data_IF_076804513314
#
_entry.id   IF_076804513314
#
_cell.length_a   1.000
_cell.length_b   1.000
_cell.length_c   1.000
_cell.angle_alpha   90.00
_cell.angle_beta   90.00
_cell.angle_gamma   90.00
#
_symmetry.space_group_name_H-M   'P 1'
#
loop_
_entity.id
_entity.type
_entity.pdbx_description
1 polymer ?
#
# COMPACT_ATOMS: atom_id res chain seq x y z
N UNK A 1 4.33 11.16 21.57
CA UNK A 1 5.28 10.28 20.82
C UNK A 1 5.33 9.08 21.36
N UNK A 2 4.36 8.51 22.97
CA UNK A 2 4.30 7.22 23.16
C UNK A 2 3.96 6.38 22.40
N UNK A 3 3.09 6.28 21.38
CA UNK A 3 2.27 5.89 20.75
C UNK A 3 4.00 5.28 19.66
N UNK A 4 4.38 6.10 19.00
CA UNK A 4 5.53 5.55 17.88
C UNK A 4 6.18 4.88 18.98
N UNK A 5 6.48 5.67 20.39
CA UNK A 5 7.49 4.48 21.10
C UNK A 5 7.29 3.37 21.17
N UNK A 6 6.27 2.46 21.59
CA UNK A 6 5.19 1.52 21.02
C UNK A 6 5.48 0.68 19.71
N UNK A 7 4.46 1.53 18.60
CA UNK A 7 4.45 1.38 17.48
C UNK A 7 5.05 1.20 16.25
N UNK A 8 6.46 1.87 16.84
CA UNK A 8 7.45 2.79 15.69
C UNK A 8 6.67 3.18 14.60
N UNK A 9 5.47 3.24 14.16
CA UNK A 9 5.32 4.30 13.34
C UNK A 9 5.02 5.29 13.44
N UNK A 10 5.15 6.15 12.25
CA UNK A 10 5.23 7.59 11.61
C UNK A 10 4.00 8.50 12.24
N UNK A 11 4.54 9.25 13.39
CA UNK A 11 3.03 9.86 14.04
C UNK A 11 2.49 10.64 12.81
N UNK A 12 0.83 10.78 12.55
CA UNK A 12 0.01 11.48 11.79
C UNK A 12 0.28 12.69 12.55
N UNK A 13 0.12 12.92 13.58
CA UNK A 13 0.03 14.80 13.95
C UNK A 13 2.06 14.89 13.77
N UNK A 14 1.41 16.04 12.86
CA UNK A 14 3.00 17.31 12.80
C UNK A 14 3.45 17.72 13.64
N UNK A 15 2.96 17.69 14.40
CA UNK A 15 4.08 18.07 16.02
C UNK A 15 4.42 17.25 16.58
N UNK A 16 3.91 15.64 17.08
CA UNK A 16 5.21 14.88 17.16
C UNK A 16 5.43 14.22 16.22
N UNK A 17 5.47 13.86 15.24
CA UNK A 17 6.41 13.43 13.56
C UNK A 17 7.78 14.81 13.62
N UNK A 18 7.59 16.03 14.23
CA UNK A 18 8.69 16.91 14.37
C UNK A 18 9.47 16.45 15.32
N UNK A 19 9.29 15.58 16.60
CA UNK A 19 10.04 15.09 17.52
C UNK A 19 10.66 14.18 17.17
N UNK A 20 9.52 12.98 16.66
CA UNK A 20 10.16 11.76 16.35
C UNK A 20 10.58 11.55 15.42
N UNK A 21 11.03 12.47 14.42
CA UNK A 21 11.78 12.55 12.78
C UNK A 21 13.35 12.34 13.14
N UNK A 22 14.25 12.23 14.55
CA UNK A 22 15.37 12.01 14.23
C UNK A 22 15.34 10.45 14.73
N UNK A 23 14.75 9.52 14.65
CA UNK A 23 14.76 8.33 14.38
C UNK A 23 14.66 8.16 12.41
N UNK A 24 15.38 7.59 11.97
CA UNK A 24 15.93 7.35 10.55
C UNK A 24 14.85 6.92 9.42
N UNK A 25 13.79 6.27 10.32
CA UNK A 25 12.70 5.43 9.72
C UNK A 25 11.74 6.15 9.31
N UNK A 26 11.54 7.04 10.58
CA UNK A 26 10.13 8.35 10.37
C UNK A 26 10.69 9.32 9.48
N UNK A 27 11.60 9.64 9.60
CA UNK A 27 12.32 10.32 8.38
C UNK A 27 12.11 10.31 7.41
N UNK A 28 12.45 8.82 6.62
CA UNK A 28 12.14 8.40 4.95
C UNK A 28 10.93 8.65 5.30
N UNK A 29 10.08 7.66 6.38
CA UNK A 29 8.68 7.80 5.84
C UNK A 29 7.64 9.01 5.75
N UNK A 30 8.44 10.28 6.29
CA UNK A 30 8.02 11.45 6.09
C UNK A 30 8.21 11.55 4.81
N UNK A 31 9.47 11.45 4.21
CA UNK A 31 10.15 12.00 3.27
C UNK A 31 9.24 11.13 1.62
N UNK A 32 8.76 10.01 1.95
CA UNK A 32 8.12 9.29 0.62
C UNK A 32 6.74 9.37 0.52
N UNK A 33 5.94 9.79 2.18
CA UNK A 33 4.35 10.08 2.53
C UNK A 33 4.36 11.41 1.54
N UNK A 34 5.19 12.64 1.08
CA UNK A 34 4.81 13.67 0.41
C UNK A 34 4.53 13.33 -1.01
N UNK A 35 4.52 12.13 -1.05
CA UNK A 35 4.12 11.66 -2.73
C UNK A 35 3.12 10.77 -2.79
N UNK A 36 2.88 10.13 -1.50
CA UNK A 36 2.24 8.97 -1.05
C UNK A 36 0.52 9.24 -1.56
N UNK A 37 -0.32 8.05 -2.13
CA UNK A 37 -1.59 8.61 -2.32
C UNK A 37 -2.28 7.66 -1.38
N UNK A 38 -3.29 8.57 -0.63
CA UNK A 38 -4.62 8.36 0.18
C UNK A 38 -4.92 6.84 -0.65
N UNK A 39 -5.29 5.58 0.18
CA UNK A 39 -6.18 4.46 -0.13
C UNK A 39 -7.21 4.84 -0.28
N UNK A 40 -8.02 4.87 -1.46
CA UNK A 40 -9.39 4.94 -1.29
C UNK A 40 -10.29 4.54 0.07
N UNK A 41 -11.11 4.64 0.39
CA UNK A 41 -12.12 4.09 1.66
C UNK A 41 -13.41 4.03 1.38
N UNK A 42 -13.59 3.54 -0.42
CA UNK A 42 -14.72 3.20 -0.63
C UNK A 42 -14.98 1.44 -0.54
N UNK A 43 -16.38 1.29 -0.20
CA UNK A 43 -16.37 -0.09 0.04
C UNK A 43 -16.07 -1.52 -1.01
N UNK A 44 -15.69 -0.75 -2.81
CA UNK A 44 -15.43 -1.23 -3.84
C UNK A 44 -13.60 -1.75 -3.79
N UNK A 45 -12.73 -0.95 -2.71
CA UNK A 45 -11.66 -1.49 -2.52
C UNK A 45 -11.31 -2.77 -1.86
N UNK A 46 -12.06 -3.49 -0.92
CA UNK A 46 -12.15 -4.64 -0.26
C UNK A 46 -11.89 -5.89 -2.02
N UNK A 47 -12.63 -5.70 -2.50
CA UNK A 47 -12.77 -6.42 -4.15
C UNK A 47 -11.48 -6.21 -4.55
N UNK A 48 -10.15 -5.03 -4.79
CA UNK A 48 -9.26 -4.92 -5.12
C UNK A 48 -8.36 -5.66 -4.85
N UNK A 49 -8.00 -6.08 -3.62
CA UNK A 49 -7.06 -6.13 -2.74
C UNK A 49 -6.99 -8.14 -3.33
N UNK A 50 -7.60 -8.52 -3.22
CA UNK A 50 -7.65 -10.28 -3.31
C UNK A 50 -7.49 -10.95 -5.11
N UNK A 51 -7.91 -10.09 -5.92
CA UNK A 51 -7.81 -9.96 -7.35
C UNK A 51 -6.09 -9.87 -7.52
N UNK A 52 -5.45 -8.69 -6.88
CA UNK A 52 -4.80 -8.20 -7.10
C UNK A 52 -3.57 -9.13 -6.93
N UNK A 53 -3.76 -9.21 -6.01
CA UNK A 53 -2.54 -10.23 -4.75
C UNK A 53 -2.52 -11.28 -5.59
N UNK A 54 -3.65 -12.53 -5.64
CA UNK A 54 -3.29 -13.59 -6.49
C UNK A 54 -2.57 -13.23 -7.89
N UNK A 55 -2.66 -12.44 -8.82
CA UNK A 55 -2.12 -11.87 -9.94
C UNK A 55 -0.71 -11.62 -10.14
N UNK A 56 -0.64 -10.95 -8.84
CA UNK A 56 0.93 -10.63 -8.72
C UNK A 56 1.56 -11.36 -7.75
N UNK A 57 1.06 -11.93 -7.68
CA UNK A 57 1.79 -13.83 -6.77
C UNK A 57 2.27 -14.28 -8.11
N UNK A 58 1.50 -14.57 -8.83
CA UNK A 58 1.31 -15.39 -9.96
C UNK A 58 2.48 -15.05 -10.54
N UNK A 59 2.65 -13.86 -11.02
CA UNK A 59 3.28 -13.22 -12.14
C UNK A 59 5.10 -13.15 -11.57
N UNK A 60 5.34 -12.91 -10.15
CA UNK A 60 6.16 -12.76 -9.22
C UNK A 60 6.55 -14.20 -9.21
N UNK A 61 6.06 -15.23 -9.37
CA UNK A 61 7.02 -16.51 -9.14
C UNK A 61 6.80 -17.34 -10.25
N UNK A 62 6.63 -16.29 -11.43
CA UNK A 62 6.82 -17.00 -12.81
C UNK A 62 5.73 -18.31 -13.10
N UNK A 63 4.84 -18.23 -12.28
CA UNK A 63 3.51 -19.07 -12.64
C UNK A 63 2.56 -18.87 -13.77
N UNK A 64 2.54 -17.43 -13.76
CA UNK A 64 2.32 -16.68 -15.07
C UNK A 64 2.87 -16.62 -16.29
N UNK A 65 2.05 -17.68 -17.91
CA UNK A 65 3.04 -17.79 -18.66
C UNK A 65 3.30 -17.11 -19.47
N UNK A 66 2.05 -15.55 -19.78
CA UNK A 66 2.06 -14.03 -19.71
C UNK A 66 1.70 -13.53 -18.95
N UNK A 67 2.83 -12.57 -18.05
CA UNK A 67 2.12 -11.34 -17.10
C UNK A 67 1.55 -10.68 -17.38
N UNK A 68 1.31 -9.99 -19.22
CA UNK A 68 0.14 -8.74 -18.91
C UNK A 68 -1.08 -9.03 -19.08
N UNK A 69 -1.42 -10.83 -20.14
CA UNK A 69 -2.21 -10.86 -20.14
C UNK A 69 -3.30 -11.64 -18.70
N UNK A 70 -1.90 -12.00 -17.52
CA UNK A 70 -2.54 -12.28 -16.38
C UNK A 70 -3.04 -10.93 -15.40
N UNK A 71 -2.24 -9.90 -15.37
CA UNK A 71 -2.96 -8.33 -15.32
C UNK A 71 -3.93 -7.88 -15.70
N UNK A 72 -4.16 -7.72 -17.15
CA UNK A 72 -5.11 -7.51 -17.95
C UNK A 72 -6.43 -8.05 -17.64
N UNK A 73 -6.57 -9.67 -17.16
CA UNK A 73 -7.72 -10.43 -16.54
C UNK A 73 -7.75 -10.06 -14.95
N UNK A 74 -6.92 -9.57 -14.17
CA UNK A 74 -7.04 -9.10 -12.57
C UNK A 74 -7.83 -7.80 -12.56
N UNK A 75 -7.86 -6.93 -13.89
CA UNK A 75 -8.67 -5.36 -13.98
C UNK A 75 -9.53 -5.83 -14.77
N UNK A 76 -9.84 -6.52 -15.54
CA UNK A 76 -10.98 -7.05 -15.84
C UNK A 76 -12.55 -7.81 -14.77
N UNK A 77 -11.34 -8.83 -14.14
CA UNK A 77 -12.22 -9.13 -13.15
C UNK A 77 -12.58 -8.43 -11.80
N UNK A 78 -12.24 -7.11 -11.54
CA UNK A 78 -12.25 -6.42 -10.87
C UNK A 78 -13.58 -5.38 -11.17
N UNK A 79 -13.10 -5.02 -12.46
CA UNK A 79 -14.03 -4.20 -13.16
C UNK A 79 -15.54 -4.70 -13.14
N UNK A 80 -16.00 -6.35 -13.15
CA UNK A 80 -16.65 -7.10 -13.51
C UNK A 80 -17.54 -7.17 -12.07
N UNK A 81 -16.59 -6.69 -10.85
CA UNK A 81 -17.06 -6.80 -9.66
C UNK A 81 -17.91 -5.22 -8.71
N UNK A 82 -17.76 -4.19 -9.46
CA UNK A 82 -18.03 -3.14 -9.15
C UNK A 82 -19.04 -2.35 -9.79
#
# INVERSE_FOLDING_TARGET
TELFKVGHRPPASKQAFEKAKTDKDVAAFGAVGQKAVPMPNIPAMGSVWADWGVAQAEIISGKASNPKATWDAMVKAIDDKI
#
